data_IF_589475976090
#
_entry.id   IF_589475976090
#
_cell.length_a   1.000
_cell.length_b   1.000
_cell.length_c   1.000
_cell.angle_alpha   90.00
_cell.angle_beta   90.00
_cell.angle_gamma   90.00
#
_symmetry.space_group_name_H-M   'P 1'
#
loop_
_entity.id
_entity.type
_entity.pdbx_description
1 polymer ?
#
# COMPACT_ATOMS: atom_id res chain seq x y z
N UNK A 1 -11.44 -5.02 -5.47
CA UNK A 1 -11.96 -6.91 -5.60
C UNK A 1 -10.80 -7.05 -4.74
N UNK A 2 -9.79 -6.87 -5.03
CA UNK A 2 -8.56 -8.42 -4.25
C UNK A 2 -8.78 -8.06 -3.02
N UNK A 3 -8.79 -6.76 -1.93
CA UNK A 3 -9.09 -6.67 -0.66
C UNK A 3 -10.32 -7.31 -0.07
N UNK A 4 -11.57 -7.37 -0.82
CA UNK A 4 -12.57 -7.77 -0.24
C UNK A 4 -12.56 -9.17 -1.05
N UNK A 5 -12.03 -10.00 -1.88
CA UNK A 5 -11.88 -11.84 -1.56
C UNK A 5 -10.93 -12.42 -0.85
N UNK A 6 -9.98 -11.28 -0.11
CA UNK A 6 -8.70 -11.88 1.01
C UNK A 6 -9.20 -11.65 2.51
N UNK A 7 -10.61 -10.35 2.28
CA UNK A 7 -11.88 -10.52 3.17
C UNK A 7 -12.41 -11.33 3.62
N UNK A 8 -13.09 -11.71 2.71
CA UNK A 8 -14.20 -12.83 2.27
C UNK A 8 -13.41 -14.42 2.83
N UNK A 9 -12.15 -14.62 2.67
CA UNK A 9 -11.22 -15.86 2.64
C UNK A 9 -10.68 -15.94 4.47
N UNK A 10 -10.56 -14.37 4.79
CA UNK A 10 -9.78 -14.46 6.24
C UNK A 10 -8.47 -14.42 6.09
N UNK A 11 -7.94 -13.54 4.97
CA UNK A 11 -6.80 -13.84 4.68
C UNK A 11 -5.95 -12.56 4.61
N UNK A 12 -4.83 -12.05 5.04
CA UNK A 12 -4.32 -10.36 4.96
C UNK A 12 -4.23 -10.04 3.91
N UNK A 13 -4.39 -9.02 3.58
CA UNK A 13 -3.66 -8.56 1.83
C UNK A 13 -2.56 -7.33 2.24
N UNK A 14 -1.19 -7.56 1.40
CA UNK A 14 -0.76 -6.21 1.71
C UNK A 14 -0.81 -5.69 0.22
N UNK A 15 -1.05 -4.55 0.31
CA UNK A 15 -1.34 -3.61 -0.44
C UNK A 15 -0.19 -2.86 -1.09
N UNK A 16 0.12 -2.19 -2.50
CA UNK A 16 1.28 -1.81 -2.74
C UNK A 16 0.80 -1.22 -3.74
N UNK A 17 1.37 0.53 -4.36
CA UNK A 17 0.68 0.73 -5.76
C UNK A 17 1.99 2.07 -5.79
N UNK A 18 1.85 2.45 -6.97
CA UNK A 18 3.05 3.66 -7.92
C UNK A 18 2.43 4.77 -8.33
N UNK A 19 3.41 5.14 -8.67
CA UNK A 19 3.09 6.71 -9.29
C UNK A 19 4.25 7.36 -9.82
N UNK A 20 5.00 6.82 -10.55
CA UNK A 20 6.53 7.65 -10.90
C UNK A 20 7.53 7.20 -10.28
N UNK A 21 7.87 8.69 -9.45
CA UNK A 21 8.69 8.00 -8.38
C UNK A 21 8.37 8.02 -6.72
N UNK A 22 7.34 7.76 -6.76
CA UNK A 22 6.64 8.07 -5.40
C UNK A 22 5.48 6.05 -5.32
N UNK A 23 5.33 5.68 -4.18
CA UNK A 23 4.83 4.71 -4.13
C UNK A 23 3.96 4.45 -2.45
N UNK A 24 3.16 3.46 -2.43
CA UNK A 24 2.02 3.75 -1.20
C UNK A 24 1.96 2.29 -0.78
N UNK A 25 2.38 2.01 0.56
CA UNK A 25 1.60 0.05 1.02
C UNK A 25 1.34 0.50 2.12
N UNK A 26 0.37 -0.47 2.55
CA UNK A 26 -0.48 -0.68 3.63
C UNK A 26 -0.29 -2.20 3.89
N UNK A 27 -0.69 -2.65 5.01
CA UNK A 27 -0.92 -3.84 5.56
C UNK A 27 -2.53 -4.10 6.19
N UNK A 28 -3.69 -5.31 5.47
CA UNK A 28 -5.24 -4.80 5.77
C UNK A 28 -5.29 -6.34 6.20
N UNK A 29 -6.01 -6.64 7.07
CA UNK A 29 -6.21 -7.50 8.18
C UNK A 29 -7.89 -7.44 7.39
N UNK A 30 -8.17 -8.79 7.73
CA UNK A 30 -9.64 -9.09 7.92
C UNK A 30 -10.19 -8.25 8.91
N UNK A 31 -11.24 -7.55 8.19
CA UNK A 31 -11.86 -6.38 9.52
C UNK A 31 -11.73 -5.36 9.75
N UNK A 32 -10.32 -5.33 9.01
CA UNK A 32 -9.96 -3.32 8.81
C UNK A 32 -10.71 -2.72 7.78
N UNK A 33 -10.73 -1.30 7.99
CA UNK A 33 -11.31 -0.62 7.22
C UNK A 33 -10.61 -0.24 5.52
N UNK A 34 -9.41 -0.67 5.38
CA UNK A 34 -8.69 -1.11 4.74
C UNK A 34 -8.71 0.62 3.38
N UNK A 35 -8.82 0.10 2.43
CA UNK A 35 -8.57 0.90 0.90
C UNK A 35 -9.27 2.30 1.42
N UNK A 36 -10.99 1.37 1.81
CA UNK A 36 -11.79 2.73 1.86
C UNK A 36 -11.30 4.07 2.98
N UNK A 37 -10.46 4.05 3.31
CA UNK A 37 -10.04 4.90 4.19
C UNK A 37 -9.45 5.88 3.29
N UNK A 38 -8.59 5.56 1.94
CA UNK A 38 -7.79 6.26 1.43
C UNK A 38 -8.63 6.72 -0.14
N UNK A 39 -9.83 5.95 -0.37
CA UNK A 39 -10.27 6.12 -1.82
C UNK A 39 -11.90 6.74 -1.19
N UNK A 40 -12.53 6.59 -0.05
CA UNK A 40 -13.81 6.29 0.33
C UNK A 40 -14.41 5.39 -0.22
N UNK A 41 -15.75 5.77 -0.84
CA UNK A 41 -17.09 4.73 -1.33
C UNK A 41 -16.93 4.67 -2.65
N UNK A 42 -16.62 5.99 -3.25
CA UNK A 42 -16.89 5.99 -4.52
C UNK A 42 -16.58 6.12 -5.52
N UNK A 43 -15.00 5.60 -5.51
CA UNK A 43 -14.78 4.79 -6.99
C UNK A 43 -14.31 5.44 -7.60
N UNK A 44 -14.88 6.61 -7.78
CA UNK A 44 -14.24 8.11 -8.86
C UNK A 44 -12.69 8.02 -8.94
N UNK A 45 -11.72 7.29 -8.95
CA UNK A 45 -10.59 7.74 -9.17
C UNK A 45 -10.34 8.09 -11.11
N UNK A 46 -9.24 8.68 -10.93
CA UNK A 46 -8.39 8.90 -12.66
C UNK A 46 -8.24 6.97 -12.96
N UNK A 47 -8.54 7.05 -14.29
CA UNK A 47 -7.82 5.39 -14.87
C UNK A 47 -6.35 5.60 -14.74
N UNK A 48 -6.01 6.80 -15.05
CA UNK A 48 -4.44 7.38 -15.49
C UNK A 48 -3.87 8.33 -14.36
N UNK A 49 -2.52 8.37 -13.79
CA UNK A 49 -1.98 9.18 -12.78
C UNK A 49 -0.88 9.98 -13.47
N UNK A 50 -0.45 10.36 -12.43
CA UNK A 50 1.10 11.08 -12.87
C UNK A 50 2.14 9.95 -13.98
N UNK A 51 2.35 8.90 -13.91
CA UNK A 51 2.85 7.86 -14.52
C UNK A 51 2.78 7.61 -15.97
N UNK A 52 1.50 8.14 -16.50
CA UNK A 52 1.19 8.62 -17.91
C UNK A 52 2.40 9.61 -18.66
N UNK A 53 3.05 10.54 -17.70
CA UNK A 53 3.55 11.80 -18.16
C UNK A 53 5.31 11.31 -17.46
N UNK A 54 5.60 10.67 -16.59
CA UNK A 54 6.85 10.77 -16.16
C UNK A 54 7.68 9.14 -15.61
N UNK A 55 6.63 8.02 -16.25
CA UNK A 55 6.54 6.52 -16.65
C UNK A 55 6.77 5.99 -14.66
N UNK A 56 6.98 4.70 -14.74
CA UNK A 56 7.28 4.53 -13.75
C UNK A 56 8.64 3.59 -13.74
N UNK A 57 9.85 4.69 -13.39
CA UNK A 57 11.16 3.90 -13.28
C UNK A 57 11.37 2.86 -12.44
N UNK A 58 11.85 2.08 -12.72
CA UNK A 58 12.10 0.31 -12.58
C UNK A 58 12.47 0.48 -10.93
N UNK A 59 13.08 1.53 -9.92
CA UNK A 59 13.36 1.56 -9.21
C UNK A 59 12.37 1.60 -8.07
N UNK A 60 11.04 2.40 -8.41
CA UNK A 60 10.02 2.45 -7.54
C UNK A 60 9.29 1.50 -7.81
N UNK A 61 8.92 0.72 -8.40
CA UNK A 61 7.87 -0.54 -8.07
C UNK A 61 9.01 -1.67 -7.57
N UNK A 62 9.85 -1.50 -7.82
CA UNK A 62 10.91 -2.73 -6.68
C UNK A 62 11.08 -2.48 -5.75
N UNK A 63 11.48 -1.12 -5.24
CA UNK A 63 11.49 -0.75 -3.52
C UNK A 63 9.92 -1.13 -2.96
N UNK A 64 9.22 -0.90 -3.74
CA UNK A 64 7.58 -0.89 -3.01
C UNK A 64 7.23 -2.29 -2.81
N UNK A 65 7.58 -3.48 -4.12
CA UNK A 65 7.52 -4.78 -3.67
C UNK A 65 8.26 -5.29 -2.83
N UNK A 66 9.71 -4.90 -2.56
CA UNK A 66 10.32 -5.33 -1.57
C UNK A 66 9.59 -5.17 -0.41
N UNK A 67 9.21 -3.74 -0.27
CA UNK A 67 8.53 -3.32 1.38
C UNK A 67 7.28 -4.25 1.62
N UNK A 68 6.59 -4.47 0.63
CA UNK A 68 5.62 -5.93 0.26
C UNK A 68 5.97 -7.25 1.10
N UNK A 69 7.20 -8.02 0.58
CA UNK A 69 7.76 -8.76 1.13
C UNK A 69 8.04 -8.82 2.56
N UNK A 70 8.63 -7.88 2.77
CA UNK A 70 8.88 -7.29 4.62
C UNK A 70 7.25 -7.46 4.92
N UNK A 71 6.63 -6.63 4.86
CA UNK A 71 5.38 -7.24 5.23
C UNK A 71 4.72 -8.72 5.74
N UNK A 72 4.99 -8.91 4.70
CA UNK A 72 4.51 -10.64 4.36
C UNK A 72 5.32 -11.36 5.85
N UNK A 73 6.63 -11.24 5.44
CA UNK A 73 7.82 -11.89 6.59
C UNK A 73 7.11 -11.88 8.31
N UNK A 74 6.87 -10.12 8.19
CA UNK A 74 6.14 -9.60 9.65
C UNK A 74 5.20 -10.55 10.08
N UNK A 75 4.26 -10.80 8.88
CA UNK A 75 2.92 -11.61 9.15
C UNK A 75 3.19 -13.05 9.28
N UNK A 76 3.88 -13.55 8.70
CA UNK A 76 4.32 -15.08 8.76
C UNK A 76 5.17 -15.10 10.21
N UNK A 77 6.06 -14.36 10.59
CA UNK A 77 6.96 -14.81 11.65
C UNK A 77 6.74 -14.11 12.85
N UNK A 78 5.80 -12.90 13.14
CA UNK A 78 5.56 -12.24 14.03
C UNK A 78 6.68 -11.37 14.56
N UNK A 79 7.70 -11.63 13.82
CA UNK A 79 8.22 -10.61 14.14
C UNK A 79 8.16 -8.99 13.93
N UNK A 80 8.37 -8.12 15.07
CA UNK A 80 8.13 -6.65 14.45
C UNK A 80 6.55 -6.08 14.44
N UNK A 81 6.09 -5.08 13.56
CA UNK A 81 4.94 -5.03 13.51
C UNK A 81 4.51 -4.66 12.03
N UNK A 82 3.61 -4.97 11.55
CA UNK A 82 3.21 -4.83 9.92
C UNK A 82 2.47 -3.48 10.27
N UNK A 83 2.40 -2.61 8.88
CA UNK A 83 2.26 -1.23 8.06
C UNK A 83 0.66 -1.39 8.36
N UNK A 84 -0.07 -1.50 9.70
CA UNK A 84 -1.52 -1.67 9.57
C UNK A 84 -2.10 -0.41 10.35
N UNK A 85 -3.39 -0.19 9.24
CA UNK A 85 -3.80 1.11 9.93
C UNK A 85 -3.18 2.31 10.27
N UNK A 86 -2.03 1.96 8.89
CA UNK A 86 -1.23 3.45 8.59
C UNK A 86 -0.81 3.01 7.05
N UNK A 87 -0.90 4.12 6.62
CA UNK A 87 -0.29 4.35 4.90
C UNK A 87 1.39 4.37 4.93
N UNK A 88 2.72 3.97 4.33
CA UNK A 88 3.59 4.07 4.38
C UNK A 88 3.47 4.86 2.86
N UNK A 89 4.32 6.00 2.62
CA UNK A 89 4.58 6.74 1.66
C UNK A 89 5.88 6.92 1.51
N UNK A 90 6.29 6.58 0.66
CA UNK A 90 7.83 6.56 -0.43
C UNK A 90 7.86 7.33 -1.43
N UNK A 91 8.94 8.64 -1.41
CA UNK A 91 9.06 9.38 -2.24
C UNK A 91 10.65 9.69 -2.50
N UNK A 92 11.33 8.96 -3.81
CA UNK A 92 12.32 8.99 -4.26
C UNK A 92 13.06 10.20 -4.76
N UNK A 93 12.33 11.00 -4.87
CA UNK A 93 12.31 12.44 -5.34
C UNK A 93 12.86 13.44 -4.66
N UNK A 94 11.91 13.72 -3.89
CA UNK A 94 12.20 14.16 -2.38
C UNK A 94 13.19 13.55 -1.03
N UNK A 95 13.29 12.13 -0.99
CA UNK A 95 13.82 11.04 -0.72
C UNK A 95 13.58 11.16 0.79
N UNK A 96 12.10 11.09 0.90
CA UNK A 96 11.75 10.76 2.16
C UNK A 96 10.44 9.80 2.14
N UNK A 97 10.17 8.84 3.63
CA UNK A 97 9.65 7.99 3.61
C UNK A 97 8.71 8.29 5.07
N UNK A 98 7.37 8.45 4.53
CA UNK A 98 6.19 9.00 5.96
C UNK A 98 5.37 7.72 6.76
N UNK A 99 5.02 7.73 7.37
CA UNK A 99 3.97 6.91 7.89
C UNK A 99 2.70 7.68 8.31
N UNK A 100 1.85 7.36 7.46
CA UNK A 100 0.16 8.58 8.08
C UNK A 100 -0.35 7.41 8.72
N UNK A 101 -0.79 8.14 10.03
CA UNK A 101 -1.84 7.06 10.48
C UNK A 101 -3.48 7.26 9.99
N UNK A 102 -3.96 6.06 9.89
CA UNK A 102 -5.50 5.92 9.39
C UNK A 102 -6.59 5.83 10.42
N UNK A 103 -6.40 5.21 11.49
CA UNK A 103 -6.99 4.78 12.66
C UNK A 103 -7.70 6.38 12.92
N UNK A 104 -8.97 6.38 12.64
CA UNK A 104 -10.38 7.28 12.78
C UNK A 104 -11.15 6.82 13.77
#
# INVERSE_FOLDING_TARGET
MVENACRDLGIPYVYGTIAGFSGQLMTIFPGDAGLSCIYGSSGSFPEHGIEMRIGNPSATPTIIAACQVQEIVKIITGIGKPIRNHLLILDTIEGFAEKIDLSR
#
